data_IF_068664373267
#
_entry.id   IF_068664373267
#
_cell.length_a   1.000
_cell.length_b   1.000
_cell.length_c   1.000
_cell.angle_alpha   90.00
_cell.angle_beta   90.00
_cell.angle_gamma   90.00
#
_symmetry.space_group_name_H-M   'P 1'
#
loop_
_entity.id
_entity.type
_entity.pdbx_description
1 polymer ?
#
# COMPACT_ATOMS: atom_id res chain seq x y z
N UNK A 1 -15.96 -15.48 -8.65
CA UNK A 1 -14.57 -15.37 -10.36
C UNK A 1 -13.77 -15.68 -10.32
N UNK A 2 -13.09 -16.29 -12.04
CA UNK A 2 -12.14 -17.20 -11.50
C UNK A 2 -10.38 -15.86 -11.10
N UNK A 3 -9.36 -16.82 -10.65
CA UNK A 3 -8.38 -15.98 -10.75
C UNK A 3 -7.42 -15.81 -11.84
N UNK A 4 -7.13 -14.29 -11.50
CA UNK A 4 -6.31 -14.20 -12.92
C UNK A 4 -5.09 -13.60 -12.42
N UNK A 5 -3.99 -14.23 -13.23
CA UNK A 5 -2.40 -13.95 -12.54
C UNK A 5 -1.71 -13.10 -14.25
N UNK A 6 -1.43 -11.70 -13.70
CA UNK A 6 -0.71 -11.43 -14.75
C UNK A 6 1.01 -11.80 -14.61
N UNK A 7 1.93 -11.97 -15.90
CA UNK A 7 3.11 -11.99 -15.57
C UNK A 7 3.66 -11.57 -17.00
N UNK A 8 5.02 -10.52 -16.18
CA UNK A 8 5.35 -10.20 -17.25
C UNK A 8 7.11 -10.08 -17.24
N UNK A 9 8.18 -9.67 -17.88
CA UNK A 9 9.22 -9.40 -17.90
C UNK A 9 9.43 -8.09 -17.40
N UNK A 10 10.43 -7.50 -16.38
CA UNK A 10 10.69 -6.71 -15.70
C UNK A 10 11.69 -6.02 -16.10
N UNK A 11 12.41 -4.68 -16.48
CA UNK A 11 13.65 -4.29 -16.78
C UNK A 11 13.91 -3.18 -14.95
N UNK A 12 13.38 -3.11 -14.27
CA UNK A 12 13.00 -2.28 -13.30
C UNK A 12 11.65 -2.05 -12.24
N UNK A 13 12.07 -2.22 -10.94
CA UNK A 13 10.96 -1.83 -10.06
C UNK A 13 9.50 -1.37 -10.58
N UNK A 14 9.72 -0.25 -11.37
CA UNK A 14 8.46 0.01 -11.51
C UNK A 14 8.08 0.03 -13.29
N UNK A 15 8.78 -0.30 -13.99
CA UNK A 15 8.50 -1.05 -15.17
C UNK A 15 7.30 -2.26 -14.75
N UNK A 16 8.04 -3.22 -14.08
CA UNK A 16 7.77 -4.58 -13.99
C UNK A 16 6.14 -4.63 -13.34
N UNK A 17 5.99 -3.00 -12.20
CA UNK A 17 4.87 -3.15 -11.66
C UNK A 17 3.60 -2.31 -13.02
N UNK A 18 4.11 -1.56 -12.99
CA UNK A 18 3.28 -0.88 -14.32
C UNK A 18 2.39 -2.11 -15.27
N UNK A 19 3.48 -2.89 -16.15
CA UNK A 19 3.16 -3.88 -16.72
C UNK A 19 1.95 -4.59 -15.94
N UNK A 20 2.56 -5.08 -15.00
CA UNK A 20 1.34 -6.02 -14.06
C UNK A 20 0.23 -5.44 -14.33
N UNK A 21 -0.09 -4.40 -13.43
CA UNK A 21 -1.04 -3.66 -13.26
C UNK A 21 -1.79 -3.52 -15.07
N UNK A 22 -0.97 -3.04 -15.54
CA UNK A 22 -2.09 -2.98 -17.37
C UNK A 22 -2.79 -3.91 -17.28
N UNK A 23 -2.08 -5.17 -17.35
CA UNK A 23 -2.19 -6.83 -17.87
C UNK A 23 -3.76 -6.64 -16.93
N UNK A 24 -4.65 -6.11 -16.14
CA UNK A 24 -5.28 -6.11 -15.56
C UNK A 24 -6.08 -5.03 -15.06
N UNK A 25 -6.16 -3.90 -15.75
CA UNK A 25 -6.31 -2.69 -15.86
C UNK A 25 -7.87 -2.59 -15.46
N UNK A 26 -8.74 -3.11 -16.57
CA UNK A 26 -10.45 -3.14 -16.40
C UNK A 26 -10.86 -3.71 -14.97
N UNK A 27 -10.11 -4.83 -14.81
CA UNK A 27 -10.33 -4.85 -13.71
C UNK A 27 -10.52 -3.99 -12.36
N UNK A 28 -9.26 -3.59 -12.38
CA UNK A 28 -8.79 -2.85 -11.09
C UNK A 28 -9.90 -1.61 -11.58
N UNK A 29 -9.82 -0.82 -12.67
CA UNK A 29 -9.99 0.53 -12.94
C UNK A 29 -12.32 0.33 -12.54
N UNK A 30 -12.60 -0.89 -12.56
CA UNK A 30 -14.32 -1.34 -12.19
C UNK A 30 -14.38 -1.38 -10.62
N UNK A 31 -13.23 -2.13 -10.40
CA UNK A 31 -13.42 -2.00 -9.11
C UNK A 31 -13.36 -1.29 -8.10
N UNK A 32 -12.41 -0.18 -8.58
CA UNK A 32 -12.12 1.40 -7.95
C UNK A 32 -13.33 2.34 -7.69
N UNK A 33 -14.30 2.13 -9.05
CA UNK A 33 -14.86 2.83 -9.57
C UNK A 33 -16.05 3.88 -8.33
N UNK A 34 -15.92 4.82 -7.90
CA UNK A 34 -16.82 4.91 -7.09
C UNK A 34 -15.90 5.06 -5.26
N UNK A 35 -15.04 4.49 -5.07
CA UNK A 35 -14.20 4.73 -3.95
C UNK A 35 -13.47 5.70 -3.47
N UNK A 36 -13.72 6.94 -2.67
CA UNK A 36 -13.27 7.77 -1.88
C UNK A 36 -11.95 7.80 -1.43
N UNK A 37 -11.40 6.23 -0.80
CA UNK A 37 -9.80 6.33 -0.17
C UNK A 37 -9.33 5.05 -0.31
N UNK A 38 -8.59 5.08 -1.37
CA UNK A 38 -7.24 3.98 -1.55
C UNK A 38 -6.15 4.13 -0.31
N UNK A 39 -6.21 3.04 0.17
CA UNK A 39 -4.48 3.00 0.51
C UNK A 39 -3.88 2.03 0.06
N UNK A 40 -2.55 2.34 -0.07
CA UNK A 40 -1.64 1.46 -0.63
C UNK A 40 -0.93 1.22 0.08
N UNK A 41 -0.36 -0.15 0.64
CA UNK A 41 0.34 -0.40 1.86
C UNK A 41 1.32 -0.99 0.81
N UNK A 42 3.02 -0.12 1.26
CA UNK A 42 3.87 -0.85 0.97
C UNK A 42 4.15 -1.66 2.01
N UNK A 43 5.74 -2.29 2.33
CA UNK A 43 5.88 -3.50 3.23
C UNK A 43 7.15 -2.64 3.76
N UNK A 44 7.50 -2.40 5.11
CA UNK A 44 8.79 -2.06 5.49
C UNK A 44 8.96 -2.53 7.30
N UNK A 45 9.67 -3.90 6.63
CA UNK A 45 10.30 -5.09 7.84
C UNK A 45 11.29 -4.25 8.72
N UNK A 46 12.27 -3.68 7.68
CA UNK A 46 13.21 -2.27 8.68
C UNK A 46 13.30 -1.32 7.73
N UNK A 47 13.67 -0.02 8.45
CA UNK A 47 13.51 0.81 7.94
C UNK A 47 14.85 1.40 7.50
N UNK A 48 16.18 0.66 7.89
CA UNK A 48 17.59 0.91 7.11
C UNK A 48 18.40 -0.20 6.08
N UNK A 49 17.10 -0.92 5.54
CA UNK A 49 17.64 -2.13 4.92
C UNK A 49 16.82 -2.31 3.57
N UNK A 50 17.50 -1.59 2.63
CA UNK A 50 15.80 -1.76 1.50
C UNK A 50 15.61 -2.93 0.88
N UNK A 51 16.11 -4.00 1.09
CA UNK A 51 15.40 -5.62 1.05
C UNK A 51 14.31 -6.06 1.45
N UNK A 52 14.57 -5.47 2.42
CA UNK A 52 13.02 -5.64 3.42
C UNK A 52 12.12 -4.66 3.63
N UNK A 53 12.27 -3.69 2.22
CA UNK A 53 11.03 -2.80 2.12
C UNK A 53 10.91 -2.34 0.52
N UNK A 54 9.62 -2.62 0.52
CA UNK A 54 9.30 -2.07 -0.98
C UNK A 54 9.82 -0.94 -1.83
N UNK A 55 10.64 -1.35 -2.89
CA UNK A 55 11.16 -0.27 -3.54
C UNK A 55 10.06 1.32 -3.95
N UNK A 56 10.94 2.34 -3.66
CA UNK A 56 9.48 3.63 -3.80
C UNK A 56 9.37 3.62 -5.20
N UNK A 57 10.17 3.35 -6.57
CA UNK A 57 9.37 3.03 -7.67
C UNK A 57 8.44 2.19 -8.08
N UNK A 58 8.46 1.10 -7.50
CA UNK A 58 6.92 0.11 -7.54
C UNK A 58 5.80 0.88 -7.03
N UNK A 59 5.75 2.02 -5.87
CA UNK A 59 5.14 2.53 -5.03
C UNK A 59 4.38 3.74 -6.27
N UNK A 60 5.60 4.22 -7.22
CA UNK A 60 5.06 5.39 -8.08
C UNK A 60 4.46 4.67 -8.90
N UNK A 61 4.82 3.55 -9.21
CA UNK A 61 3.84 3.10 -10.64
C UNK A 61 2.39 2.88 -10.32
N UNK A 62 2.33 2.48 -9.08
CA UNK A 62 1.20 1.85 -8.38
C UNK A 62 0.40 3.72 -8.64
N UNK A 63 1.04 4.45 -7.84
CA UNK A 63 0.19 6.04 -8.26
C UNK A 63 0.09 6.90 -9.27
N UNK A 64 1.10 6.23 -10.80
CA UNK A 64 0.89 6.95 -12.22
C UNK A 64 0.24 5.74 -12.77
N UNK A 65 -0.22 4.70 -12.54
CA UNK A 65 -1.74 3.75 -12.98
C UNK A 65 -2.66 4.62 -12.21
N UNK A 66 -2.77 4.66 -10.91
CA UNK A 66 -3.98 5.06 -10.38
C UNK A 66 -4.26 6.67 -10.77
N UNK A 67 -3.55 7.75 -10.91
CA UNK A 67 -4.16 8.91 -12.00
C UNK A 67 -4.82 8.41 -12.49
N UNK A 68 -4.79 7.48 -13.59
CA UNK A 68 -5.73 7.24 -15.00
C UNK A 68 -7.08 7.36 -14.59
N UNK A 69 -7.77 6.10 -13.72
CA UNK A 69 -8.70 5.49 -13.33
C UNK A 69 -9.27 6.04 -12.03
N UNK A 70 -8.45 7.17 -11.06
CA UNK A 70 -9.24 7.14 -9.67
C UNK A 70 -8.75 8.97 -9.19
N UNK A 71 -9.51 9.71 -8.71
CA UNK A 71 -9.41 11.30 -8.04
C UNK A 71 -9.55 11.53 -6.62
N UNK A 72 -9.63 10.32 -5.87
CA UNK A 72 -10.31 9.84 -4.67
C UNK A 72 -8.94 10.56 -3.57
N UNK A 73 -9.10 10.22 -2.80
CA UNK A 73 -7.83 10.15 -1.67
C UNK A 73 -7.34 9.06 -1.67
N UNK A 74 -5.64 9.57 -1.70
CA UNK A 74 -5.13 8.12 -1.84
C UNK A 74 -3.66 8.30 -0.61
N UNK A 75 -4.19 7.12 0.38
CA UNK A 75 -3.32 7.03 1.80
C UNK A 75 -2.17 6.24 1.35
N UNK A 76 -0.40 6.68 1.25
CA UNK A 76 0.10 5.49 1.72
C UNK A 76 0.59 5.32 2.75
N UNK A 77 0.31 3.79 3.63
CA UNK A 77 0.05 3.51 5.17
C UNK A 77 0.65 2.78 5.31
N UNK A 78 1.57 2.67 6.11
CA UNK A 78 2.60 1.13 6.92
C UNK A 78 2.80 1.49 8.08
N UNK A 79 2.66 0.18 8.79
CA UNK A 79 3.56 0.15 10.20
C UNK A 79 4.68 -0.86 10.04
N UNK A 80 5.74 0.08 10.37
CA UNK A 80 7.17 -0.45 10.41
C UNK A 80 7.38 -1.47 11.61
N UNK A 81 8.54 -2.44 10.96
CA UNK A 81 8.30 -3.49 12.98
C UNK A 81 9.88 -3.27 13.69
N UNK A 82 10.70 -2.73 13.13
CA UNK A 82 11.43 -2.04 13.80
C UNK A 82 11.74 -0.47 14.78
N UNK A 83 11.36 0.18 13.75
CA UNK A 83 12.04 1.83 13.72
C UNK A 83 10.46 2.33 12.78
N UNK A 84 10.77 3.97 12.94
CA UNK A 84 9.15 4.90 12.84
C UNK A 84 9.32 4.57 11.24
N UNK A 85 8.23 4.69 10.45
CA UNK A 85 7.89 5.48 9.47
C UNK A 85 8.85 6.41 8.71
N UNK A 86 8.58 7.82 9.66
CA UNK A 86 9.68 8.34 9.47
C UNK A 86 10.81 8.03 8.59
N UNK A 87 11.58 7.30 9.51
CA UNK A 87 12.52 7.05 9.42
C UNK A 87 13.03 6.17 7.94
N UNK A 88 11.85 4.95 7.55
CA UNK A 88 11.72 4.08 6.31
C UNK A 88 11.21 5.49 5.03
N UNK A 89 10.62 6.57 5.14
CA UNK A 89 10.29 7.18 4.41
C UNK A 89 11.29 8.33 3.55
N UNK A 90 12.16 8.70 4.56
CA UNK A 90 13.45 9.12 4.38
C UNK A 90 14.63 8.46 3.71
N UNK A 91 14.73 7.10 4.36
CA UNK A 91 15.86 6.48 4.02
C UNK A 91 15.76 5.99 2.15
N UNK A 92 14.17 5.35 2.51
CA UNK A 92 14.20 4.90 0.86
C UNK A 92 13.54 6.05 0.20
N UNK A 93 13.81 7.19 0.08
CA UNK A 93 13.04 8.36 -1.00
C UNK A 93 11.82 8.35 -1.36
N UNK A 94 10.93 7.88 -0.06
CA UNK A 94 9.23 7.94 -0.24
C UNK A 94 8.75 10.12 -0.14
N UNK A 95 9.48 10.38 0.69
CA UNK A 95 8.95 11.87 0.69
C UNK A 95 8.57 12.59 -0.38
N UNK A 96 9.12 12.52 -1.74
CA UNK A 96 9.13 13.71 -3.01
C UNK A 96 8.38 13.07 -3.52
N UNK A 97 7.43 11.90 -3.24
CA UNK A 97 6.11 11.68 -3.89
C UNK A 97 4.83 12.25 -3.31
N UNK A 98 5.24 13.46 -2.15
CA UNK A 98 4.43 14.03 -1.83
C UNK A 98 4.47 15.33 -3.02
N UNK A 99 5.26 15.75 -3.16
CA UNK A 99 5.91 16.80 -4.03
C UNK A 99 5.28 16.65 -5.53
N UNK A 100 5.11 15.09 -6.01
CA UNK A 100 4.35 15.13 -7.46
C UNK A 100 2.73 14.55 -7.21
N UNK A 101 2.68 14.10 -6.11
CA UNK A 101 1.04 13.27 -6.04
C UNK A 101 0.57 13.83 -4.45
N UNK A 102 -0.99 14.09 -4.75
CA UNK A 102 -1.77 14.07 -3.77
C UNK A 102 -1.69 12.82 -2.73
N UNK A 103 -0.54 13.04 -1.64
CA UNK A 103 -0.55 11.50 -1.06
C UNK A 103 -0.57 11.63 0.48
N UNK A 104 -0.68 10.84 1.60
CA UNK A 104 -0.95 11.51 2.61
C UNK A 104 -0.24 9.73 2.90
N UNK A 105 1.09 10.29 4.02
CA UNK A 105 1.67 9.42 4.79
C UNK A 105 0.91 8.83 6.07
N UNK A 106 0.84 7.59 6.23
CA UNK A 106 0.03 7.23 7.79
C UNK A 106 1.09 6.33 8.07
N UNK A 107 1.35 6.48 9.66
CA UNK A 107 1.78 5.43 10.15
C UNK A 107 0.85 4.84 10.99
N UNK A 108 0.59 3.11 10.55
CA UNK A 108 -0.35 2.23 10.73
C UNK A 108 -0.29 1.72 12.22
N UNK A 109 0.93 2.05 12.81
CA UNK A 109 1.47 1.48 14.08
C UNK A 109 0.52 2.69 15.02
N UNK A 110 0.62 3.53 14.56
CA UNK A 110 0.42 4.89 15.88
C UNK A 110 -1.02 5.88 15.28
N UNK A 111 -2.12 4.72 14.62
CA UNK A 111 -2.90 5.63 14.31
C UNK A 111 -4.22 4.96 15.09
N UNK A 112 -5.04 5.81 15.09
CA UNK A 112 -6.10 5.13 15.68
C UNK A 112 -6.85 3.48 15.37
N UNK A 113 -7.28 3.27 15.69
CA UNK A 113 -7.89 1.80 16.02
C UNK A 113 -8.98 1.71 16.23
N UNK A 114 -9.38 0.22 15.56
CA UNK A 114 -10.92 -0.53 16.09
C UNK A 114 -10.42 -2.03 16.47
N UNK A 115 -11.52 -2.02 17.46
CA UNK A 115 -11.08 -3.71 18.49
C UNK A 115 -11.68 -4.36 17.44
N UNK A 116 -10.90 -5.92 17.28
CA UNK A 116 -11.82 -6.42 16.35
C UNK A 116 -11.63 -8.12 17.30
N UNK A 117 -12.33 -9.08 17.20
CA UNK A 117 -11.96 -10.16 17.28
C UNK A 117 -11.56 -10.96 16.22
N UNK A 118 -11.05 -12.47 16.10
CA UNK A 118 -10.79 -13.21 15.25
C UNK A 118 -9.95 -14.39 16.37
N UNK A 119 -9.13 -15.72 15.71
CA UNK A 119 -8.24 -16.46 16.47
C UNK A 119 -7.08 -16.91 16.03
N UNK A 120 -6.27 -17.05 17.24
CA UNK A 120 -4.74 -17.64 17.20
C UNK A 120 -4.74 -18.97 16.37
N UNK A 121 -3.44 -19.77 16.15
CA UNK A 121 -2.97 -20.45 15.51
C UNK A 121 -3.53 -21.46 16.75
N UNK A 122 -3.99 -21.41 17.30
CA UNK A 122 -4.66 -22.80 18.24
C UNK A 122 -6.19 -22.47 18.35
N UNK A 123 -6.89 -21.81 16.40
CA UNK A 123 -8.53 -21.02 17.50
C UNK A 123 -8.89 -20.74 18.23
N UNK A 124 -7.95 -20.11 19.72
CA UNK A 124 -8.20 -19.87 20.70
C UNK A 124 -9.08 -17.90 20.21
N UNK A 125 -10.11 -17.50 20.93
CA UNK A 125 -10.19 -16.55 20.67
C UNK A 125 -9.46 -15.39 20.91
N UNK A 126 -9.37 -14.53 20.31
CA UNK A 126 -8.41 -12.95 20.67
C UNK A 126 -9.22 -11.88 19.73
N UNK A 127 -8.74 -10.66 21.09
CA UNK A 127 -9.29 -9.26 20.50
C UNK A 127 -7.88 -8.68 20.34
N UNK A 128 -7.99 -8.33 18.55
CA UNK A 128 -6.87 -7.31 18.45
C UNK A 128 -7.20 -5.77 17.54
N UNK A 129 -5.94 -5.29 17.63
CA UNK A 129 -6.63 -3.76 17.23
C UNK A 129 -6.25 -3.84 15.63
N UNK A 130 -6.92 -3.10 15.01
CA UNK A 130 -6.53 -3.17 13.76
C UNK A 130 -6.53 -1.25 13.40
N UNK A 131 -6.02 -1.14 12.48
CA UNK A 131 -5.61 0.61 11.90
C UNK A 131 -7.43 1.08 11.43
N UNK A 132 -7.74 2.16 11.72
CA UNK A 132 -8.88 2.86 11.28
C UNK A 132 -8.55 3.15 9.85
N UNK A 133 -7.61 3.36 9.46
CA UNK A 133 -6.90 3.95 8.00
C UNK A 133 -7.35 2.93 7.28
N UNK A 134 -6.88 1.57 7.28
CA UNK A 134 -6.74 0.66 7.16
C UNK A 134 -7.86 0.12 6.99
N UNK A 135 -8.76 -0.42 7.45
CA UNK A 135 -10.48 -0.67 7.88
C UNK A 135 -11.26 0.19 7.41
N UNK A 136 -11.23 1.76 6.72
CA UNK A 136 -11.76 2.35 6.50
C UNK A 136 -11.36 3.22 5.05
N UNK A 137 -10.50 2.57 4.34
CA UNK A 137 -10.59 2.39 3.03
C UNK A 137 -11.23 1.70 2.40
N UNK A 138 -11.57 2.25 1.45
CA UNK A 138 -12.69 1.59 0.26
C UNK A 138 -11.96 0.52 -0.42
#
# INVERSE_FOLDING_TARGET
MKPVVGLVESKSHYDGVLKALSLIENQIAEEIKGKKKVLIKPNFVSTSRQLAATHVDAVRAVLDFLEKHYSGKVIIGEGPSVSSLRSGLINFGYLWLQDKYDVEFVDLNRDDYIEVEGYDSRLRPLKFRLSKTAVESD
#
